data_IF_684415824004
#
_entry.id   IF_684415824004
#
_cell.length_a   1.000
_cell.length_b   1.000
_cell.length_c   1.000
_cell.angle_alpha   90.00
_cell.angle_beta   90.00
_cell.angle_gamma   90.00
#
_symmetry.space_group_name_H-M   'P 1'
#
loop_
_entity.id
_entity.type
_entity.pdbx_description
1 polymer ?
#
# COMPACT_ATOMS: atom_id res chain seq x y z
N UNK A 1 -2.23 23.93 8.95
CA UNK A 1 -3.29 22.52 9.08
C UNK A 1 -3.58 22.26 8.25
N UNK A 2 -3.34 20.91 7.77
CA UNK A 2 -3.27 20.49 6.32
C UNK A 2 -4.68 19.96 6.53
N UNK A 3 -5.69 19.93 5.34
CA UNK A 3 -6.88 19.84 5.23
C UNK A 3 -7.34 18.64 4.27
N UNK A 4 -8.01 17.91 4.54
CA UNK A 4 -8.80 17.26 3.39
C UNK A 4 -9.98 17.74 2.73
N UNK A 5 -8.75 18.04 1.32
CA UNK A 5 -9.47 18.87 0.08
C UNK A 5 -8.98 17.90 -0.68
N UNK A 6 -9.46 18.13 -1.98
CA UNK A 6 -9.38 17.59 -3.44
C UNK A 6 -7.58 17.00 -4.03
N UNK A 7 -7.41 18.52 -3.59
CA UNK A 7 -5.56 18.62 -3.73
C UNK A 7 -4.82 17.74 -2.79
N UNK A 8 -5.25 17.30 -1.85
CA UNK A 8 -4.53 16.16 -0.65
C UNK A 8 -4.85 14.78 -1.17
N UNK A 9 -6.11 14.45 -1.29
CA UNK A 9 -6.17 13.47 -1.84
C UNK A 9 -5.93 12.79 -3.30
N UNK A 10 -5.51 13.61 -4.25
CA UNK A 10 -4.99 13.91 -5.31
C UNK A 10 -3.70 13.57 -5.28
N UNK A 11 -2.93 13.98 -4.43
CA UNK A 11 -1.95 13.59 -3.93
C UNK A 11 -1.38 12.00 -3.03
N UNK A 12 -2.37 11.76 -1.95
CA UNK A 12 -2.36 10.99 -1.42
C UNK A 12 -2.09 9.58 -2.16
N UNK A 13 -3.66 9.30 -3.27
CA UNK A 13 -3.68 8.87 -4.48
C UNK A 13 -2.33 8.39 -5.79
N UNK A 14 -1.90 9.99 -5.88
CA UNK A 14 -0.58 9.47 -6.86
C UNK A 14 0.86 8.79 -5.73
N UNK A 15 1.29 9.22 -4.61
CA UNK A 15 2.22 8.90 -3.82
C UNK A 15 1.28 7.38 -3.22
N UNK A 16 0.21 6.65 -3.56
CA UNK A 16 -0.37 5.67 -2.63
C UNK A 16 0.33 4.57 -4.37
N UNK A 17 -0.35 5.08 -5.55
CA UNK A 17 0.42 4.23 -6.72
C UNK A 17 1.42 4.47 -7.08
N UNK A 18 2.24 5.78 -6.73
CA UNK A 18 4.09 5.70 -6.89
C UNK A 18 4.75 4.51 -5.94
N UNK A 19 4.15 4.42 -4.58
CA UNK A 19 4.56 3.57 -3.90
C UNK A 19 4.39 1.85 -4.09
N UNK A 20 3.07 1.43 -4.50
CA UNK A 20 2.10 0.38 -5.04
C UNK A 20 3.44 0.22 -6.41
N UNK A 21 3.32 1.04 -7.17
CA UNK A 21 4.47 0.48 -8.28
C UNK A 21 5.86 -0.20 -7.64
N UNK A 22 6.71 0.81 -6.84
CA UNK A 22 7.51 0.86 -6.37
C UNK A 22 7.65 -0.64 -5.15
N UNK A 23 7.11 -0.76 -4.58
CA UNK A 23 6.72 -2.24 -3.73
C UNK A 23 6.39 -3.45 -4.46
N UNK A 24 5.58 -3.19 -6.04
CA UNK A 24 5.85 -4.20 -6.99
C UNK A 24 7.33 -4.67 -7.81
N UNK A 25 7.75 -3.74 -7.96
CA UNK A 25 9.43 -3.75 -8.62
C UNK A 25 9.66 -4.47 -7.42
N UNK A 26 10.27 -3.79 -6.57
CA UNK A 26 10.66 -5.03 -5.53
C UNK A 26 10.55 -6.49 -5.06
N UNK A 27 9.32 -6.51 -5.32
CA UNK A 27 8.66 -7.89 -4.84
C UNK A 27 8.95 -8.72 -6.55
N UNK A 28 8.70 -8.58 -7.88
CA UNK A 28 9.06 -8.84 -8.64
C UNK A 28 8.12 -9.61 -8.83
N UNK A 29 7.89 -11.03 -9.15
CA UNK A 29 7.24 -12.33 -9.69
C UNK A 29 6.63 -12.78 -8.30
N UNK A 30 6.63 -12.32 -6.91
CA UNK A 30 6.28 -12.91 -5.69
C UNK A 30 5.38 -11.71 -4.52
N UNK A 31 4.24 -11.24 -5.85
CA UNK A 31 3.70 -9.87 -5.54
C UNK A 31 1.94 -10.60 -6.05
N UNK A 32 1.40 -9.59 -5.26
CA UNK A 32 -0.11 -9.47 -5.44
C UNK A 32 -0.42 -9.25 -7.14
N UNK A 33 0.63 -9.06 -8.06
CA UNK A 33 0.47 -8.27 -9.53
C UNK A 33 0.77 -6.99 -9.20
N UNK A 34 0.58 -6.10 -10.41
CA UNK A 34 1.12 -4.89 -10.63
C UNK A 34 -0.34 -4.25 -10.49
N UNK A 35 -1.07 -4.82 -10.98
CA UNK A 35 -2.47 -4.08 -10.84
C UNK A 35 -3.01 -4.40 -9.26
N UNK A 36 -2.90 -5.55 -8.57
CA UNK A 36 -3.14 -5.50 -7.23
C UNK A 36 -2.13 -4.19 -6.13
N UNK A 37 -0.70 -4.08 -7.03
CA UNK A 37 -0.09 -3.26 -5.72
C UNK A 37 -0.60 -2.07 -6.02
N UNK A 38 -1.10 -1.66 -7.45
CA UNK A 38 -1.36 -0.23 -7.06
C UNK A 38 -2.85 0.14 -6.46
N UNK A 39 -3.55 -0.42 -6.74
CA UNK A 39 -4.93 -0.27 -6.14
C UNK A 39 -4.82 -0.20 -4.81
N UNK A 40 -4.68 -1.92 -4.21
CA UNK A 40 -4.13 -1.47 -2.66
C UNK A 40 -3.17 -0.22 -2.51
N UNK A 41 -2.03 -0.19 -3.36
CA UNK A 41 -1.34 0.93 -2.60
C UNK A 41 -2.35 2.46 -2.45
N UNK A 42 -3.12 2.65 -4.20
CA UNK A 42 -4.00 4.26 -3.71
C UNK A 42 -4.91 4.07 -2.78
N UNK A 43 -5.68 2.83 -2.39
CA UNK A 43 -6.57 2.44 -1.26
C UNK A 43 -5.83 2.70 -0.09
N UNK A 44 -4.85 2.23 0.50
CA UNK A 44 -3.95 2.30 2.05
C UNK A 44 -3.64 3.73 1.93
N UNK A 45 -2.93 4.65 0.82
CA UNK A 45 -2.39 6.11 0.97
C UNK A 45 -3.73 6.78 1.47
N UNK A 46 -5.02 6.66 0.65
CA UNK A 46 -5.76 7.55 0.89
C UNK A 46 -6.01 7.39 2.27
N UNK A 47 -6.68 6.03 2.99
CA UNK A 47 -6.89 5.68 3.95
C UNK A 47 -6.17 6.62 5.43
N UNK A 48 -4.50 5.85 5.03
CA UNK A 48 -3.59 6.38 6.19
C UNK A 48 -3.36 7.96 6.49
N UNK A 49 -3.42 8.24 4.96
CA UNK A 49 -3.34 9.51 4.85
C UNK A 49 -4.20 10.63 5.40
N UNK A 50 -6.09 10.20 5.12
CA UNK A 50 -7.07 10.48 6.02
C UNK A 50 -6.94 10.43 7.33
N UNK A 51 -6.49 9.23 7.49
CA UNK A 51 -6.35 9.14 9.04
C UNK A 51 -5.53 9.79 10.05
N UNK A 52 -4.08 10.68 9.17
CA UNK A 52 -3.31 11.44 9.84
C UNK A 52 -3.95 12.70 9.91
N UNK A 53 -4.63 13.20 8.52
CA UNK A 53 -5.53 14.50 8.29
C UNK A 53 -5.89 14.89 9.81
N UNK A 54 -6.91 13.86 10.03
CA UNK A 54 -8.28 13.53 11.11
C UNK A 54 -7.63 13.84 12.28
N UNK A 55 -6.15 13.30 12.67
CA UNK A 55 -5.91 13.57 14.23
C UNK A 55 -5.27 14.77 14.30
N UNK A 56 -4.92 15.55 13.10
CA UNK A 56 -3.98 17.04 12.73
C UNK A 56 -2.79 16.27 13.06
N UNK A 57 -1.90 14.94 12.97
CA UNK A 57 -0.89 14.75 12.55
C UNK A 57 0.07 15.61 11.65
N UNK A 58 1.26 16.24 11.79
CA UNK A 58 2.33 17.19 10.83
C UNK A 58 2.48 15.69 9.79
N UNK A 59 2.38 16.48 8.56
CA UNK A 59 2.97 15.45 7.77
C UNK A 59 2.35 14.09 7.10
N UNK A 60 0.78 14.14 6.73
CA UNK A 60 0.03 13.22 6.49
C UNK A 60 0.57 11.90 5.30
N UNK A 61 1.21 13.37 4.01
CA UNK A 61 1.42 12.67 2.78
C UNK A 61 2.92 11.84 3.29
N UNK A 62 3.61 11.72 4.65
CA UNK A 62 4.69 11.07 4.33
C UNK A 62 4.50 9.98 4.62
N UNK A 63 3.51 10.02 6.05
CA UNK A 63 2.63 8.66 6.80
C UNK A 63 2.10 7.81 5.79
N UNK A 64 0.89 8.78 4.58
CA UNK A 64 0.18 8.06 4.21
C UNK A 64 1.25 7.14 2.90
N UNK A 65 2.79 7.62 2.61
CA UNK A 65 3.65 6.69 2.09
C UNK A 65 4.70 5.67 2.46
N UNK A 66 4.63 5.22 3.88
CA UNK A 66 4.95 4.91 4.74
C UNK A 66 4.16 4.21 5.30
N UNK A 67 3.10 4.03 5.63
CA UNK A 67 2.18 3.24 6.41
C UNK A 67 1.50 2.20 4.68
N UNK A 68 1.63 2.94 3.71
CA UNK A 68 1.29 2.35 2.65
C UNK A 68 2.18 1.02 2.55
N UNK A 69 3.56 1.33 1.98
CA UNK A 69 4.71 0.51 2.29
C UNK A 69 4.49 -0.54 2.82
N UNK A 70 4.61 -0.17 4.08
CA UNK A 70 4.36 -0.95 5.37
C UNK A 70 3.32 -2.03 4.92
N UNK A 71 2.07 -1.52 4.67
CA UNK A 71 0.81 -2.50 4.77
C UNK A 71 1.16 -3.33 3.03
N UNK A 72 1.45 -2.82 2.29
CA UNK A 72 2.00 -3.28 1.09
C UNK A 72 2.63 -4.69 1.20
N UNK A 73 3.97 -4.17 2.07
CA UNK A 73 5.13 -5.07 2.04
C UNK A 73 4.43 -6.49 3.16
N UNK A 74 3.66 -5.73 4.20
CA UNK A 74 2.88 -7.27 4.48
C UNK A 74 1.57 -8.09 3.68
N UNK A 75 1.26 -7.27 3.06
CA UNK A 75 -0.03 -7.53 2.01
C UNK A 75 0.59 -8.99 0.84
N UNK A 76 1.64 -8.57 0.61
CA UNK A 76 2.81 -9.37 -0.30
C UNK A 76 3.32 -10.53 0.14
N UNK A 77 3.94 -10.29 1.39
CA UNK A 77 4.37 -11.47 2.60
C UNK A 77 3.42 -12.82 2.70
N UNK A 78 2.34 -12.18 3.16
CA UNK A 78 1.15 -12.84 3.21
C UNK A 78 0.29 -13.90 1.99
N UNK A 79 0.26 -13.27 0.73
CA UNK A 79 0.10 -13.46 -0.50
C UNK A 79 0.88 -14.43 -1.22
N UNK A 80 2.21 -14.44 -0.64
CA UNK A 80 2.78 -15.55 -0.93
C UNK A 80 3.12 -16.77 -0.73
N UNK A 81 2.65 -16.81 0.94
CA UNK A 81 2.08 -17.75 2.02
C UNK A 81 0.82 -18.71 1.31
N UNK A 82 0.25 -18.13 0.74
CA UNK A 82 -1.28 -18.29 0.41
C UNK A 82 -0.61 -19.63 -1.07
N UNK A 83 0.33 -18.99 -1.92
CA UNK A 83 0.47 -19.77 -3.01
C UNK A 83 1.36 -20.47 -2.85
N UNK A 84 2.08 -20.82 -2.12
CA UNK A 84 3.04 -21.49 -1.42
C UNK A 84 2.33 -23.29 -0.81
N UNK A 85 1.22 -23.07 -0.13
CA UNK A 85 0.29 -24.32 0.67
C UNK A 85 -0.71 -24.52 -0.80
N UNK A 86 -1.22 -23.89 -1.78
CA UNK A 86 -1.63 -23.91 -3.09
C UNK A 86 -0.84 -25.01 -3.79
N UNK A 87 -0.08 -24.68 -4.40
CA UNK A 87 1.31 -25.26 -4.68
C UNK A 87 1.67 -27.20 -4.28
N UNK A 88 1.33 -26.94 -2.79
CA UNK A 88 1.64 -28.34 -2.36
C UNK A 88 1.04 -28.75 -1.41
N UNK A 89 -0.56 -29.23 -1.86
CA UNK A 89 -1.72 -29.71 -0.54
C UNK A 89 -1.03 -30.78 -0.27
N UNK A 90 0.37 -31.68 -0.19
CA UNK A 90 0.62 -32.52 0.32
C UNK A 90 2.20 -32.19 1.30
N UNK A 91 1.79 -31.11 2.62
CA UNK A 91 3.03 -31.50 3.69
C UNK A 91 3.08 -32.72 4.22
N UNK A 92 4.65 -32.44 3.64
CA UNK A 92 5.51 -33.81 4.63
C UNK A 92 6.32 -33.03 5.52
#
# INVERSE_FOLDING_TARGET
>A
MDELNAQNIYFMFSVGLLVGYIVDMIMGKRALGTIGNLLSGAASSIIIGSIMVYFEIFGPLVYAGLGTAFLLFLMNVFSLHSEEEETNPQGT
#
